data_IF_228446443156
#
_entry.id   IF_228446443156
#
_cell.length_a   1.000
_cell.length_b   1.000
_cell.length_c   1.000
_cell.angle_alpha   90.00
_cell.angle_beta   90.00
_cell.angle_gamma   90.00
#
_symmetry.space_group_name_H-M   'P 1'
#
loop_
_entity.id
_entity.type
_entity.pdbx_description
1 polymer ?
#
# COMPACT_ATOMS: atom_id res chain seq x y z
N UNK A 1 63.65 -21.14 52.75
CA UNK A 1 62.43 -20.21 52.86
C UNK A 1 62.22 -19.56 51.37
N UNK A 2 61.89 -19.64 50.44
CA UNK A 2 60.77 -19.30 49.49
C UNK A 2 60.39 -20.17 48.34
N UNK A 3 60.42 -21.43 48.21
CA UNK A 3 60.43 -22.23 47.01
C UNK A 3 58.95 -22.71 47.40
N UNK A 4 58.61 -23.11 48.33
CA UNK A 4 57.15 -23.92 48.75
C UNK A 4 56.37 -23.23 48.32
N UNK A 5 55.95 -21.61 48.43
CA UNK A 5 54.98 -21.07 48.14
C UNK A 5 54.42 -20.95 46.42
N UNK A 6 55.55 -20.67 45.98
CA UNK A 6 56.01 -20.42 44.51
C UNK A 6 55.16 -21.71 43.50
N UNK A 7 55.05 -23.17 44.19
CA UNK A 7 54.72 -23.96 43.30
C UNK A 7 53.03 -24.09 43.58
N UNK A 8 52.58 -24.01 44.70
CA UNK A 8 51.22 -23.84 45.44
C UNK A 8 50.06 -22.98 44.36
N UNK A 9 51.19 -21.88 44.17
CA UNK A 9 50.28 -20.46 43.36
C UNK A 9 50.14 -21.04 41.35
N UNK A 10 51.37 -21.77 41.32
CA UNK A 10 51.70 -22.33 39.99
C UNK A 10 50.31 -23.64 39.85
N UNK A 11 49.76 -24.09 40.82
CA UNK A 11 49.26 -25.57 40.60
C UNK A 11 47.60 -25.24 40.53
N UNK A 12 47.18 -23.96 41.50
CA UNK A 12 46.20 -23.32 41.59
C UNK A 12 45.53 -22.55 40.83
N UNK A 13 46.82 -21.80 39.81
CA UNK A 13 46.51 -21.20 38.46
C UNK A 13 46.60 -22.16 37.25
N UNK A 14 46.86 -23.60 36.97
CA UNK A 14 46.39 -24.47 36.34
C UNK A 14 45.09 -25.13 36.42
N UNK A 15 44.66 -25.29 37.56
CA UNK A 15 42.96 -25.46 37.65
C UNK A 15 42.08 -24.96 37.51
N UNK A 16 42.63 -23.27 37.65
CA UNK A 16 41.51 -22.23 37.21
C UNK A 16 41.51 -22.37 36.01
N UNK A 17 42.73 -22.73 34.82
CA UNK A 17 42.48 -22.66 33.39
C UNK A 17 41.59 -24.02 32.60
N UNK A 18 41.51 -25.09 33.34
CA UNK A 18 40.68 -26.18 33.33
C UNK A 18 39.09 -26.27 33.18
N UNK A 19 39.08 -25.15 33.82
CA UNK A 19 37.50 -24.29 33.64
C UNK A 19 36.82 -23.75 32.77
N UNK A 20 35.49 -24.51 31.79
CA UNK A 20 34.61 -24.37 31.08
C UNK A 20 35.05 -24.23 29.40
N UNK A 21 35.47 -25.30 28.97
CA UNK A 21 34.96 -25.73 27.42
C UNK A 21 33.47 -25.99 28.54
N UNK A 22 32.66 -25.16 28.15
CA UNK A 22 31.29 -25.27 28.02
C UNK A 22 31.04 -25.16 27.13
N UNK A 23 30.79 -26.98 26.68
CA UNK A 23 29.59 -27.02 25.40
C UNK A 23 28.48 -26.39 25.27
N UNK A 24 28.40 -25.22 24.94
CA UNK A 24 27.49 -24.49 24.83
C UNK A 24 26.55 -25.20 23.68
N UNK A 25 26.24 -26.69 23.83
CA UNK A 25 25.24 -27.60 23.14
C UNK A 25 24.28 -27.17 24.22
N UNK A 26 23.31 -25.60 24.18
CA UNK A 26 22.21 -25.43 24.80
C UNK A 26 21.30 -26.55 24.05
N UNK A 27 20.49 -27.35 24.41
CA UNK A 27 19.40 -27.99 24.16
C UNK A 27 18.24 -27.27 23.92
N UNK A 28 17.76 -27.09 22.64
CA UNK A 28 16.81 -26.74 22.33
C UNK A 28 15.09 -26.64 23.00
N UNK A 29 14.55 -26.03 23.80
CA UNK A 29 13.76 -25.85 24.36
C UNK A 29 12.61 -26.02 22.97
N UNK A 30 11.81 -27.25 23.40
CA UNK A 30 10.87 -27.22 22.47
C UNK A 30 9.72 -27.18 22.78
N UNK A 31 8.84 -26.08 22.41
CA UNK A 31 7.95 -25.60 22.82
C UNK A 31 6.73 -26.95 23.20
N UNK A 32 6.24 -26.95 24.59
CA UNK A 32 5.16 -27.76 25.09
C UNK A 32 3.83 -27.79 24.72
N UNK A 33 3.32 -27.78 23.71
CA UNK A 33 2.32 -27.54 23.19
C UNK A 33 2.03 -28.93 22.78
N UNK A 34 0.51 -29.32 22.34
CA UNK A 34 -0.13 -30.42 21.43
C UNK A 34 -0.69 -29.93 20.10
N UNK A 35 -0.26 -30.58 19.37
CA UNK A 35 -0.88 -30.52 18.07
C UNK A 35 -2.00 -30.79 17.54
N UNK A 36 -3.43 -30.47 17.50
CA UNK A 36 -4.36 -31.28 17.05
C UNK A 36 -4.08 -32.06 15.81
N UNK A 37 -4.95 -32.97 15.80
CA UNK A 37 -4.90 -34.11 14.42
C UNK A 37 -4.63 -33.28 13.62
N UNK A 38 -5.92 -32.45 12.84
CA UNK A 38 -6.19 -31.17 12.34
C UNK A 38 -5.42 -30.02 11.42
N UNK A 39 -4.25 -29.78 12.70
CA UNK A 39 -4.08 -28.36 12.72
C UNK A 39 -3.33 -27.42 11.41
N UNK A 40 -2.77 -28.89 10.40
CA UNK A 40 -2.05 -28.35 9.43
C UNK A 40 -3.20 -28.89 7.88
N UNK A 41 -4.44 -29.11 8.18
CA UNK A 41 -5.51 -29.15 7.15
C UNK A 41 -5.73 -27.81 6.42
N UNK A 42 -5.58 -27.41 5.06
CA UNK A 42 -5.53 -26.77 4.54
C UNK A 42 -6.71 -26.87 3.03
N UNK A 43 -7.72 -26.18 3.10
CA UNK A 43 -8.95 -26.54 2.58
C UNK A 43 -8.36 -25.82 1.55
N UNK A 44 -8.35 -26.06 0.34
CA UNK A 44 -8.12 -25.57 -1.52
C UNK A 44 -9.11 -24.75 -1.45
N UNK A 45 -9.02 -23.38 -1.72
CA UNK A 45 -10.48 -22.42 -2.06
C UNK A 45 -10.38 -23.39 -3.71
N UNK A 46 -11.43 -22.69 -4.52
CA UNK A 46 -11.51 -23.17 -5.46
C UNK A 46 -12.26 -21.63 -6.10
N UNK A 47 -11.75 -20.94 -7.04
CA UNK A 47 -12.03 -20.33 -7.32
C UNK A 47 -13.15 -20.48 -8.52
N UNK A 48 -14.44 -20.27 -8.24
CA UNK A 48 -15.68 -21.12 -9.50
C UNK A 48 -16.19 -20.08 -10.12
N UNK A 49 -16.96 -19.07 -9.51
CA UNK A 49 -17.26 -17.85 -10.16
C UNK A 49 -17.45 -16.56 -9.58
N UNK A 50 -16.45 -15.53 -9.84
CA UNK A 50 -16.99 -13.90 -9.55
C UNK A 50 -18.69 -13.86 -9.23
N UNK A 51 -19.00 -14.64 -7.83
CA UNK A 51 -20.87 -13.71 -7.41
C UNK A 51 -20.00 -12.50 -6.40
N UNK A 52 -20.23 -11.58 -6.44
CA UNK A 52 -20.17 -10.72 -5.04
C UNK A 52 -21.73 -10.31 -4.50
N UNK A 53 -21.04 -10.49 -3.12
CA UNK A 53 -21.79 -10.72 -2.06
C UNK A 53 -22.12 -9.43 -0.94
N UNK A 54 -23.31 -8.74 -0.64
CA UNK A 54 -22.98 -7.66 0.20
C UNK A 54 -23.10 -8.15 1.44
N UNK A 55 -22.45 -7.18 2.67
CA UNK A 55 -22.73 -7.57 3.80
C UNK A 55 -23.74 -7.23 4.17
N UNK A 56 -24.51 -7.80 5.29
CA UNK A 56 -25.74 -7.15 6.17
C UNK A 56 -25.47 -6.34 7.01
N UNK A 57 -24.24 -6.38 7.66
CA UNK A 57 -23.73 -5.27 8.83
C UNK A 57 -22.28 -5.45 8.72
N UNK A 58 -21.92 -4.64 9.78
CA UNK A 58 -20.11 -4.52 10.07
C UNK A 58 -20.19 -6.16 10.79
N UNK A 59 -20.69 -6.92 11.51
CA UNK A 59 -20.37 -7.55 12.69
C UNK A 59 -20.06 -9.25 11.29
N UNK A 60 -20.24 -9.58 10.73
CA UNK A 60 -20.24 -9.81 9.35
C UNK A 60 -18.93 -9.82 8.75
N UNK A 61 -19.07 -8.81 8.30
CA UNK A 61 -17.82 -7.82 7.73
C UNK A 61 -16.73 -8.51 8.23
N UNK A 62 -16.60 -7.84 9.94
CA UNK A 62 -15.85 -8.28 10.64
C UNK A 62 -14.94 -9.60 10.39
N UNK A 63 -15.86 -10.62 10.73
CA UNK A 63 -16.02 -11.61 11.60
C UNK A 63 -15.26 -12.70 10.22
N UNK A 64 -16.20 -12.20 9.14
CA UNK A 64 -15.45 -12.59 7.42
C UNK A 64 -14.22 -12.61 7.55
N UNK A 65 -13.72 -11.08 7.26
CA UNK A 65 -11.90 -10.66 7.26
C UNK A 65 -11.58 -11.45 8.13
N UNK A 66 -11.73 -11.26 9.45
CA UNK A 66 -10.61 -11.92 10.27
C UNK A 66 -10.74 -13.58 10.18
N UNK A 67 -11.41 -14.05 9.73
CA UNK A 67 -11.70 -15.70 9.61
C UNK A 67 -10.36 -15.63 8.27
N UNK A 68 -11.09 -14.75 6.94
CA UNK A 68 -10.20 -15.27 5.90
C UNK A 68 -8.48 -14.85 6.16
N UNK A 69 -8.36 -13.00 7.25
CA UNK A 69 -6.98 -12.78 7.30
C UNK A 69 -6.37 -14.18 8.38
N UNK A 70 -7.03 -14.68 9.35
CA UNK A 70 -6.05 -15.61 10.04
C UNK A 70 -5.67 -17.07 9.20
N UNK A 71 -6.76 -17.40 8.21
CA UNK A 71 -6.34 -18.35 7.48
C UNK A 71 -5.42 -17.73 6.44
N UNK A 72 -5.18 -16.69 5.72
CA UNK A 72 -4.20 -16.52 4.57
C UNK A 72 -2.73 -16.36 6.22
N UNK A 73 -2.52 -16.30 6.89
CA UNK A 73 -1.34 -16.47 7.97
C UNK A 73 -1.11 -17.83 8.35
N UNK A 74 -2.12 -18.41 8.27
CA UNK A 74 -1.64 -20.16 8.66
C UNK A 74 -0.93 -21.16 7.23
N UNK A 75 -1.72 -20.66 6.47
CA UNK A 75 -1.29 -20.86 5.39
C UNK A 75 0.18 -20.81 5.37
N UNK A 76 0.81 -19.15 5.07
CA UNK A 76 2.15 -19.07 5.03
C UNK A 76 2.57 -19.30 6.50
N UNK A 77 2.54 -19.79 7.68
CA UNK A 77 2.84 -20.46 8.52
C UNK A 77 3.48 -21.71 8.19
N UNK A 78 2.15 -22.77 7.48
CA UNK A 78 2.24 -24.09 7.21
C UNK A 78 3.67 -24.07 5.66
N UNK A 79 3.24 -23.27 4.97
CA UNK A 79 4.33 -23.05 4.36
C UNK A 79 6.08 -22.97 5.01
N UNK A 80 6.11 -22.38 5.97
CA UNK A 80 7.65 -22.24 6.57
C UNK A 80 7.72 -23.59 7.22
N UNK A 81 6.45 -24.14 8.05
CA UNK A 81 6.76 -25.28 8.47
C UNK A 81 7.93 -26.13 7.52
N UNK A 82 7.17 -26.88 5.88
CA UNK A 82 7.98 -27.39 4.80
C UNK A 82 9.30 -27.09 4.68
N UNK A 83 10.13 -25.69 5.12
CA UNK A 83 10.73 -25.59 4.58
C UNK A 83 11.24 -24.87 3.23
N UNK A 84 10.07 -24.52 2.61
CA UNK A 84 10.14 -24.06 1.20
C UNK A 84 10.73 -22.81 1.64
N UNK A 85 11.72 -22.28 1.73
CA UNK A 85 12.47 -21.48 1.46
C UNK A 85 12.51 -20.81 0.08
N UNK A 86 11.14 -19.90 -0.09
CA UNK A 86 11.23 -19.21 -1.37
C UNK A 86 11.64 -18.28 -0.85
N UNK A 87 13.10 -17.99 -1.48
CA UNK A 87 14.39 -16.79 -1.28
C UNK A 87 14.02 -15.80 -2.13
N UNK A 88 12.90 -15.21 -2.11
CA UNK A 88 12.87 -13.54 -2.33
C UNK A 88 11.39 -13.38 -3.44
N UNK A 89 10.39 -13.11 -2.92
CA UNK A 89 9.52 -12.80 -3.61
C UNK A 89 8.33 -12.75 -2.52
N UNK A 90 8.05 -11.54 -2.33
CA UNK A 90 6.74 -10.94 -2.10
C UNK A 90 6.39 -11.58 -3.01
N UNK A 91 5.19 -12.42 -2.62
CA UNK A 91 4.17 -13.22 -3.60
C UNK A 91 2.90 -11.77 -3.34
N UNK A 92 3.39 -10.27 -4.97
CA UNK A 92 2.38 -9.42 -5.71
C UNK A 92 2.00 -11.19 -6.43
N UNK A 93 1.07 -11.51 -6.32
CA UNK A 93 0.20 -12.13 -7.56
C UNK A 93 0.94 -11.31 -8.48
N UNK A 94 1.75 -11.78 -9.52
CA UNK A 94 1.87 -11.15 -10.86
C UNK A 94 0.57 -11.21 -11.67
N UNK A 95 0.16 -10.59 -11.33
CA UNK A 95 -1.30 -9.89 -11.98
C UNK A 95 0.06 -9.02 -13.25
N UNK A 96 0.19 -10.10 -14.05
CA UNK A 96 0.70 -9.66 -15.21
C UNK A 96 0.01 -8.80 -15.70
N UNK A 97 0.24 -7.70 -16.00
CA UNK A 97 0.05 -5.96 -16.41
C UNK A 97 0.63 -6.72 -17.99
N UNK A 98 -0.28 -6.83 -18.13
CA UNK A 98 -0.25 -7.52 -19.99
C UNK A 98 -0.17 -5.91 -20.50
N UNK A 99 0.67 -5.93 -21.20
CA UNK A 99 1.27 -4.02 -21.77
C UNK A 99 -0.17 -4.03 -22.72
N UNK A 100 -0.77 -3.17 -21.85
CA UNK A 100 -1.42 -2.38 -22.83
C UNK A 100 -1.12 -1.59 -24.18
N UNK A 101 -1.70 -2.56 -25.60
CA UNK A 101 -1.60 -1.81 -26.82
C UNK A 101 -1.35 -0.32 -26.82
N UNK A 102 -0.04 0.24 -26.67
CA UNK A 102 0.11 1.60 -27.05
C UNK A 102 -0.92 1.69 -28.67
N UNK A 103 -1.49 2.80 -28.99
CA UNK A 103 -2.10 2.55 -30.35
C UNK A 103 -1.47 4.05 -30.49
N UNK A 104 -0.82 3.80 -31.44
CA UNK A 104 -0.41 4.72 -32.44
C UNK A 104 -1.53 5.80 -32.83
N UNK A 105 -1.29 6.69 -32.53
CA UNK A 105 -2.17 8.00 -33.31
C UNK A 105 -1.74 8.63 -34.52
N UNK A 106 -2.37 8.09 -35.64
CA UNK A 106 -2.11 8.94 -36.73
C UNK A 106 -2.25 10.36 -37.38
N UNK A 107 -1.20 11.20 -37.12
CA UNK A 107 -1.18 12.36 -37.33
C UNK A 107 -1.45 13.20 -38.64
N UNK A 108 -2.89 13.73 -39.27
CA UNK A 108 -3.39 14.47 -39.72
C UNK A 108 -3.12 16.09 -39.81
N UNK A 109 -2.20 16.36 -40.78
CA UNK A 109 -1.98 18.12 -40.95
C UNK A 109 -2.82 18.99 -41.68
N UNK A 110 -3.32 19.96 -40.80
CA UNK A 110 -4.47 20.56 -41.84
C UNK A 110 -3.49 22.00 -41.68
N UNK A 111 -3.13 22.67 -42.69
CA UNK A 111 -2.58 23.80 -42.71
C UNK A 111 -3.65 24.72 -43.02
N UNK A 112 -3.42 25.98 -42.58
CA UNK A 112 -4.23 27.53 -43.33
C UNK A 112 -4.82 28.51 -42.58
N UNK A 113 -4.19 29.61 -41.72
CA UNK A 113 -4.07 31.08 -42.58
C UNK A 113 -5.25 31.92 -41.61
N UNK A 114 -4.63 32.39 -40.71
CA UNK A 114 -5.04 34.32 -40.70
C UNK A 114 -6.05 34.85 -40.51
N UNK A 115 -6.50 35.75 -39.22
CA UNK A 115 -6.79 36.84 -39.22
C UNK A 115 -8.17 36.87 -37.96
N UNK A 116 -6.82 37.67 -37.05
CA UNK A 116 -7.69 38.70 -36.20
C UNK A 116 -9.22 38.52 -35.55
N UNK A 117 -9.45 38.30 -34.31
CA UNK A 117 -10.38 38.34 -33.35
C UNK A 117 -10.39 37.06 -32.99
N UNK A 118 -10.00 36.87 -31.70
CA UNK A 118 -9.16 35.66 -31.41
C UNK A 118 -11.01 34.64 -31.18
N UNK A 119 -11.46 33.61 -32.02
CA UNK A 119 -12.38 33.11 -31.87
C UNK A 119 -12.07 31.34 -31.09
N UNK A 120 -13.21 31.85 -30.14
CA UNK A 120 -13.75 31.05 -28.90
C UNK A 120 -12.79 29.39 -29.47
N UNK A 121 -11.89 28.76 -29.35
CA UNK A 121 -11.20 27.78 -29.15
C UNK A 121 -11.96 26.96 -28.86
N UNK A 122 -12.67 25.55 -30.20
CA UNK A 122 -13.27 24.60 -29.92
C UNK A 122 -12.34 23.31 -30.09
N UNK A 123 -12.98 22.55 -29.17
CA UNK A 123 -12.16 20.74 -28.93
C UNK A 123 -13.02 20.36 -30.11
N UNK A 124 -12.21 19.53 -30.70
CA UNK A 124 -12.64 18.58 -32.19
C UNK A 124 -12.31 19.54 -33.17
N UNK A 125 -11.94 20.61 -33.37
CA UNK A 125 -11.85 21.72 -34.12
C UNK A 125 -10.52 22.55 -34.68
N UNK A 126 -10.26 23.44 -33.42
CA UNK A 126 -9.45 23.81 -33.08
C UNK A 126 -7.73 23.35 -32.35
N UNK A 127 -8.29 22.49 -31.42
CA UNK A 127 -7.72 21.65 -30.61
C UNK A 127 -7.71 19.95 -30.16
N UNK A 128 -7.28 19.41 -30.03
CA UNK A 128 -7.37 17.85 -29.77
C UNK A 128 -7.54 17.96 -28.04
N UNK A 129 -8.53 18.33 -27.47
CA UNK A 129 -8.48 17.33 -26.23
C UNK A 129 -7.93 16.24 -25.56
N UNK A 130 -7.98 16.03 -24.60
CA UNK A 130 -7.30 14.55 -23.65
C UNK A 130 -7.89 13.28 -24.96
N UNK A 131 -7.40 12.25 -25.18
CA UNK A 131 -8.68 11.06 -26.27
C UNK A 131 -9.31 10.48 -24.63
N UNK A 132 -10.76 11.21 -24.35
CA UNK A 132 -11.47 10.74 -23.65
C UNK A 132 -12.37 10.05 -24.76
N UNK A 133 -12.41 8.68 -24.15
CA UNK A 133 -13.55 7.89 -24.53
C UNK A 133 -14.72 7.82 -25.13
N UNK A 134 -15.55 8.89 -23.74
CA UNK A 134 -16.54 9.32 -23.76
C UNK A 134 -16.82 10.97 -23.72
N UNK A 135 -17.60 11.32 -24.18
CA UNK A 135 -17.96 13.04 -24.14
C UNK A 135 -18.46 13.46 -22.76
N UNK A 136 -17.75 14.02 -21.95
CA UNK A 136 -18.23 14.90 -20.54
C UNK A 136 -17.44 13.94 -19.33
N UNK A 137 -16.81 12.75 -19.76
CA UNK A 137 -15.81 12.23 -18.89
C UNK A 137 -14.66 12.31 -18.95
N UNK A 138 -13.60 12.90 -17.70
CA UNK A 138 -12.31 13.30 -17.99
C UNK A 138 -11.37 12.26 -17.60
N UNK A 139 -10.90 11.62 -18.02
CA UNK A 139 -9.51 10.62 -18.28
C UNK A 139 -8.70 11.59 -17.86
N UNK A 140 -8.06 10.45 -16.29
CA UNK A 140 -6.84 10.98 -16.03
C UNK A 140 -5.42 10.87 -16.80
N UNK A 141 -4.25 11.33 -17.05
CA UNK A 141 -3.44 11.37 -17.70
C UNK A 141 -2.18 12.35 -17.42
N UNK A 142 -1.41 12.29 -17.78
CA UNK A 142 0.04 12.96 -18.05
C UNK A 142 0.60 14.97 -18.47
N UNK A 143 -1.16 14.81 -19.39
CA UNK A 143 -0.99 16.05 -20.16
C UNK A 143 -2.55 16.15 -20.60
N UNK A 144 -2.63 17.64 -20.53
CA UNK A 144 -4.01 18.07 -20.14
C UNK A 144 -3.96 19.26 -20.98
N UNK A 145 -5.20 19.68 -21.99
CA UNK A 145 -5.19 20.87 -22.32
C UNK A 145 -6.77 21.78 -22.54
N UNK A 146 -7.07 22.81 -22.27
CA UNK A 146 -8.22 23.45 -22.01
C UNK A 146 -9.16 24.49 -24.00
N UNK A 147 -7.37 24.23 -24.69
CA UNK A 147 -7.12 24.56 -26.08
C UNK A 147 -6.26 26.58 -25.68
N UNK A 148 -6.07 26.90 -24.54
CA UNK A 148 -5.70 28.28 -24.32
C UNK A 148 -4.60 28.14 -23.41
N UNK A 149 -4.15 26.93 -22.44
CA UNK A 149 -3.08 26.24 -21.61
C UNK A 149 -2.88 24.96 -22.02
N UNK A 150 -1.59 24.38 -21.56
CA UNK A 150 -0.99 23.26 -21.60
C UNK A 150 -0.48 22.98 -20.47
N UNK A 151 -1.50 21.63 -19.78
CA UNK A 151 -0.95 21.58 -18.03
C UNK A 151 0.01 20.03 -18.43
N UNK A 152 0.68 19.97 -17.66
CA UNK A 152 1.83 18.61 -17.94
C UNK A 152 2.92 18.60 -16.86
N UNK A 153 2.68 16.98 -16.66
CA UNK A 153 3.37 16.61 -15.24
C UNK A 153 5.12 16.38 -15.63
N UNK A 154 5.79 16.83 -15.45
CA UNK A 154 7.56 16.55 -15.13
C UNK A 154 8.04 16.33 -13.91
N UNK A 155 8.56 14.92 -13.16
CA UNK A 155 8.44 14.40 -12.61
C UNK A 155 7.57 14.89 -11.48
N UNK A 156 8.31 15.60 -10.52
CA UNK A 156 7.42 16.25 -9.32
C UNK A 156 7.18 17.59 -9.78
N UNK A 157 6.67 18.12 -10.77
CA UNK A 157 6.36 19.77 -11.10
C UNK A 157 5.32 19.44 -11.97
N UNK A 158 4.13 19.91 -11.31
CA UNK A 158 3.02 20.65 -12.69
C UNK A 158 3.47 21.49 -13.18
N UNK A 159 3.84 21.75 -14.43
CA UNK A 159 4.21 22.76 -15.38
C UNK A 159 3.03 23.44 -15.78
N UNK A 160 3.05 24.73 -16.34
CA UNK A 160 1.26 25.41 -16.96
C UNK A 160 2.05 26.66 -18.08
N UNK A 161 1.75 26.19 -19.51
CA UNK A 161 2.06 27.01 -20.01
C UNK A 161 0.74 27.57 -21.02
N UNK A 162 0.89 28.86 -21.36
CA UNK A 162 -0.02 29.75 -22.03
C UNK A 162 0.22 29.51 -23.71
N UNK A 163 -0.83 29.07 -24.27
CA UNK A 163 -0.55 29.28 -25.34
C UNK A 163 -1.55 30.20 -26.29
N UNK A 164 -1.10 31.67 -26.35
CA UNK A 164 -1.48 32.82 -26.86
C UNK A 164 -2.06 32.80 -28.42
N UNK A 165 -0.56 32.27 -28.70
CA UNK A 165 -1.05 32.20 -30.66
C UNK A 165 -0.45 30.49 -30.75
N UNK A 166 -1.07 29.89 -31.68
CA UNK A 166 -1.00 28.45 -32.58
C UNK A 166 0.26 28.47 -32.91
N UNK A 167 1.16 27.40 -32.18
CA UNK A 167 2.95 27.89 -32.27
C UNK A 167 3.53 28.29 -31.32
N UNK A 168 2.69 29.24 -30.38
CA UNK A 168 4.01 30.10 -29.23
C UNK A 168 3.41 29.31 -27.94
N UNK A 169 4.39 29.24 -27.21
CA UNK A 169 4.16 28.93 -25.92
C UNK A 169 4.89 29.80 -25.00
N UNK A 170 4.00 30.29 -23.81
CA UNK A 170 4.42 30.65 -22.59
C UNK A 170 5.06 30.29 -21.65
N UNK A 171 5.59 30.18 -20.75
CA UNK A 171 6.20 29.39 -19.44
C UNK A 171 5.40 30.07 -18.38
N UNK A 172 4.18 29.87 -17.78
CA UNK A 172 3.28 30.82 -16.79
C UNK A 172 3.47 30.16 -15.22
N UNK A 173 3.68 28.99 -14.70
CA UNK A 173 4.04 28.69 -13.48
C UNK A 173 4.36 27.28 -13.13
N UNK A 174 5.74 26.60 -12.50
CA UNK A 174 5.76 25.45 -11.83
C UNK A 174 5.67 25.33 -10.21
N UNK A 175 4.57 24.34 -10.19
CA UNK A 175 4.21 24.32 -8.85
C UNK A 175 4.51 22.46 -8.68
N UNK A 176 5.23 22.80 -7.29
CA UNK A 176 6.37 21.33 -6.70
C UNK A 176 4.73 20.25 -5.96
N UNK A 177 4.79 19.13 -6.59
CA UNK A 177 3.40 18.12 -6.11
C UNK A 177 4.20 17.25 -4.80
N UNK A 178 3.89 16.94 -3.87
CA UNK A 178 4.25 15.84 -3.28
C UNK A 178 3.70 14.41 -3.95
N UNK A 179 5.06 13.73 -3.02
CA UNK A 179 4.89 12.16 -3.95
C UNK A 179 5.49 11.89 -5.17
N UNK A 180 4.92 11.08 -5.81
CA UNK A 180 5.45 10.80 -7.26
C UNK A 180 4.01 10.94 -8.13
N UNK A 181 3.85 12.10 -8.72
CA UNK A 181 2.68 11.78 -9.94
C UNK A 181 2.59 11.06 -10.31
N UNK A 182 1.50 10.75 -10.67
CA UNK A 182 1.01 9.53 -11.61
C UNK A 182 0.20 10.00 -12.67
N UNK A 183 -0.88 11.14 -12.70
CA UNK A 183 -1.79 11.65 -13.49
C UNK A 183 -2.83 12.83 -13.13
N UNK A 184 -3.37 13.71 -14.12
CA UNK A 184 -3.97 14.66 -13.45
C UNK A 184 -5.69 14.56 -14.20
N UNK A 185 -6.47 15.29 -13.78
CA UNK A 185 -7.92 15.76 -14.38
C UNK A 185 -7.75 17.09 -14.41
N UNK A 186 -8.72 17.68 -15.28
CA UNK A 186 -9.12 18.97 -15.78
C UNK A 186 -10.41 19.10 -15.49
N UNK A 187 -10.88 20.15 -14.55
CA UNK A 187 -12.79 20.16 -14.61
C UNK A 187 -12.70 22.08 -14.59
N UNK A 188 -12.56 22.67 -15.89
CA UNK A 188 -12.13 24.45 -15.89
C UNK A 188 -11.09 24.72 -15.07
N UNK A 189 -11.59 25.73 -13.67
CA UNK A 189 -10.51 26.16 -13.09
C UNK A 189 -9.86 25.35 -12.18
N UNK A 190 -10.30 23.92 -11.95
CA UNK A 190 -9.76 23.52 -11.18
C UNK A 190 -8.76 22.10 -11.64
N UNK A 191 -8.05 22.21 -11.41
CA UNK A 191 -6.93 20.89 -11.49
C UNK A 191 -6.61 19.61 -10.39
N UNK A 192 -6.41 18.33 -10.64
CA UNK A 192 -6.63 17.36 -9.50
C UNK A 192 -5.22 16.54 -9.97
N UNK A 193 -4.19 16.54 -9.36
CA UNK A 193 -2.75 15.90 -9.35
C UNK A 193 -3.01 14.94 -8.37
N UNK A 194 -3.03 13.56 -9.02
CA UNK A 194 -3.14 12.25 -8.53
C UNK A 194 -1.64 11.86 -8.16
N UNK A 195 -1.10 11.72 -7.09
CA UNK A 195 0.37 11.09 -6.79
C UNK A 195 0.12 10.21 -5.96
N UNK A 196 1.44 9.40 -5.91
CA UNK A 196 1.67 8.05 -4.46
C UNK A 196 2.88 9.11 -3.93
N UNK A 197 2.30 8.78 -2.69
CA UNK A 197 2.92 8.86 -1.65
C UNK A 197 3.36 8.02 -1.07
N UNK A 198 5.07 7.83 -0.95
CA UNK A 198 5.23 6.54 0.22
C UNK A 198 5.20 7.15 2.29
N UNK A 199 4.68 6.53 2.63
CA UNK A 199 4.68 6.43 4.53
C UNK A 199 5.81 6.55 5.13
N UNK A 200 6.88 6.01 3.85
CA UNK A 200 8.20 6.08 4.66
C UNK A 200 9.23 7.21 4.62
N UNK A 201 8.27 7.97 3.43
CA UNK A 201 8.94 9.21 2.96
C UNK A 201 7.78 10.16 3.96
N UNK A 202 6.93 9.85 5.02
CA UNK A 202 6.63 10.97 5.57
C UNK A 202 7.45 11.82 6.88
N UNK A 203 7.85 12.76 6.87
CA UNK A 203 8.52 12.79 8.05
C UNK A 203 7.83 12.97 9.36
N UNK A 204 7.85 12.55 10.78
CA UNK A 204 7.62 12.41 11.83
C UNK A 204 6.96 14.19 12.47
N UNK A 205 7.17 14.86 11.67
CA UNK A 205 6.68 16.54 12.02
C UNK A 205 5.62 16.77 11.34
N UNK A 206 4.91 15.66 10.23
CA UNK A 206 4.12 16.01 9.34
C UNK A 206 2.25 15.06 10.07
N UNK A 207 1.63 15.97 9.91
CA UNK A 207 0.48 15.54 10.98
C UNK A 207 -0.42 14.15 10.44
N UNK A 208 0.08 13.91 8.63
CA UNK A 208 -0.47 12.39 8.65
C UNK A 208 0.38 11.49 9.07
N UNK A 209 1.73 11.88 9.85
CA UNK A 209 2.50 10.59 10.76
C UNK A 209 2.16 10.59 11.60
N UNK A 210 1.43 11.11 12.50
CA UNK A 210 0.35 10.62 13.46
C UNK A 210 -0.74 10.07 13.69
N UNK A 211 -1.86 10.81 12.14
CA UNK A 211 -2.73 10.29 11.78
C UNK A 211 -2.90 8.56 11.02
N UNK A 212 -1.35 8.36 10.20
CA UNK A 212 -1.49 6.98 9.91
C UNK A 212 -1.37 6.16 11.39
N UNK A 213 -0.80 6.43 12.51
CA UNK A 213 -0.49 5.65 13.58
C UNK A 213 0.60 4.75 13.30
N UNK A 214 1.52 5.48 13.43
CA UNK A 214 3.23 4.95 13.24
C UNK A 214 3.23 3.64 14.63
N UNK A 215 3.25 2.26 14.20
CA UNK A 215 3.50 1.43 15.18
C UNK A 215 5.32 1.14 15.46
N UNK A 216 5.50 1.49 16.83
CA UNK A 216 6.99 1.50 17.28
C UNK A 216 7.11 -0.01 17.75
N UNK A 217 6.50 -0.82 18.07
CA UNK A 217 6.57 -1.89 18.75
C UNK A 217 7.10 -2.78 17.51
N UNK A 218 6.40 -2.71 16.09
CA UNK A 218 6.82 -3.25 14.97
C UNK A 218 7.34 -2.65 13.77
N UNK A 219 7.96 -1.17 14.63
CA UNK A 219 8.43 -0.72 13.58
C UNK A 219 7.95 -0.51 11.79
N UNK A 220 6.19 -0.35 11.76
CA UNK A 220 5.76 -0.64 10.40
C UNK A 220 4.52 0.42 10.83
N UNK A 221 4.16 0.55 9.55
CA UNK A 221 3.01 1.28 8.77
C UNK A 221 2.15 0.13 9.05
N UNK A 222 0.65 0.32 9.16
CA UNK A 222 -0.92 -0.49 8.32
C UNK A 222 -0.59 -0.12 6.92
N UNK A 223 -0.21 0.92 6.37
CA UNK A 223 0.15 1.01 4.45
C UNK A 223 1.28 1.36 4.35
N UNK A 224 2.12 0.77 3.33
CA UNK A 224 2.90 1.71 2.39
C UNK A 224 2.76 2.66 1.90
N UNK A 225 2.05 2.76 1.18
CA UNK A 225 1.42 3.53 0.31
C UNK A 225 0.13 4.15 0.58
N UNK A 226 0.08 5.81 0.16
CA UNK A 226 -0.92 6.39 -0.16
C UNK A 226 -1.02 6.90 -1.70
N UNK A 227 -2.41 7.03 -2.25
CA UNK A 227 -3.00 7.61 -3.10
C UNK A 227 -3.25 8.75 -2.73
N UNK A 228 -2.74 9.85 -3.07
CA UNK A 228 -3.07 11.51 -3.05
C UNK A 228 -3.67 12.14 -4.00
N UNK A 229 -4.64 13.25 -3.58
CA UNK A 229 -5.35 13.86 -4.64
C UNK A 229 -5.32 15.53 -4.17
N UNK A 230 -4.64 16.01 -4.24
CA UNK A 230 -4.09 17.59 -4.73
C UNK A 230 -5.16 18.44 -5.43
N UNK A 231 -6.17 18.98 -4.93
CA UNK A 231 -6.92 19.57 -5.10
C UNK A 231 -6.66 21.20 -5.82
N UNK A 232 -6.37 21.93 -6.42
CA UNK A 232 -5.47 22.97 -6.85
C UNK A 232 -6.45 24.12 -7.53
N UNK A 233 -6.42 25.16 -7.19
CA UNK A 233 -7.72 26.65 -7.70
C UNK A 233 -6.59 26.67 -8.81
N UNK A 234 -6.67 26.61 -9.96
CA UNK A 234 -5.83 27.23 -11.62
C UNK A 234 -6.71 28.69 -12.03
N UNK A 235 -7.77 29.39 -11.00
CA UNK A 235 -8.53 30.73 -11.49
C UNK A 235 -6.88 31.71 -12.33
N UNK A 236 -6.01 31.72 -11.69
CA UNK A 236 -4.76 32.19 -11.76
C UNK A 236 -3.65 31.27 -12.54
N UNK A 237 -3.46 30.92 -13.55
CA UNK A 237 -2.80 30.56 -14.26
C UNK A 237 -1.41 30.47 -13.78
N UNK A 238 -0.42 31.84 -13.31
CA UNK A 238 0.15 31.98 -12.90
C UNK A 238 0.28 31.56 -11.56
N UNK A 239 -0.45 31.04 -10.39
CA UNK A 239 -0.28 31.13 -8.91
C UNK A 239 -1.18 30.32 -8.87
N UNK A 240 -1.17 29.14 -9.39
CA UNK A 240 -2.13 27.74 -8.88
C UNK A 240 -2.26 27.80 -7.42
N UNK A 241 -2.88 27.47 -6.70
CA UNK A 241 -3.68 27.70 -5.24
C UNK A 241 -3.74 26.27 -4.84
N UNK A 242 -3.52 25.66 -4.08
CA UNK A 242 -3.92 24.41 -3.01
C UNK A 242 -4.73 24.67 -2.32
N UNK A 243 -5.86 24.27 -2.65
CA UNK A 243 -7.56 24.25 -1.93
C UNK A 243 -7.66 22.65 -0.93
N UNK A 244 -7.08 21.79 -1.60
CA UNK A 244 -7.65 20.34 -0.95
C UNK A 244 -6.70 19.49 -1.05
N UNK A 245 -6.20 18.59 -0.26
CA UNK A 245 -5.55 17.57 -0.51
C UNK A 245 -6.29 16.10 0.62
N UNK A 246 -6.21 15.18 -0.19
CA UNK A 246 -7.08 13.61 0.27
C UNK A 246 -5.86 12.90 -0.11
N UNK A 247 -5.76 12.04 1.12
CA UNK A 247 -4.81 10.54 1.03
C UNK A 247 -5.50 9.55 1.46
N UNK A 248 -5.63 8.53 0.34
CA UNK A 248 -6.33 7.46 0.61
C UNK A 248 -5.34 6.47 0.87
N UNK A 249 -5.65 5.79 1.54
CA UNK A 249 -4.87 3.92 1.90
C UNK A 249 -4.75 3.18 1.03
N UNK A 250 -3.65 3.14 0.26
CA UNK A 250 -3.58 2.15 -1.04
C UNK A 250 -2.98 2.74 -2.59
N UNK A 251 -3.04 1.89 -3.22
CA UNK A 251 -2.25 2.33 -4.90
C UNK A 251 -3.28 2.46 -5.25
N UNK A 252 -3.13 3.83 -6.36
CA UNK A 252 -3.68 4.41 -7.63
C UNK A 252 -4.02 3.30 -8.76
N UNK A 253 -5.55 3.07 -8.96
CA UNK A 253 -5.37 1.98 -10.14
C UNK A 253 -5.96 3.13 -11.73
N UNK A 254 -7.09 3.80 -11.46
CA UNK A 254 -8.02 4.81 -12.07
C UNK A 254 -8.47 5.37 -11.74
N UNK A 255 -9.19 6.57 -12.11
CA UNK A 255 -9.95 7.30 -11.48
C UNK A 255 -10.84 8.46 -13.24
N UNK A 256 -11.65 8.79 -12.96
CA UNK A 256 -12.72 9.28 -13.86
C UNK A 256 -13.39 10.35 -13.21
N UNK A 257 -13.56 12.04 -13.88
CA UNK A 257 -13.83 13.02 -13.45
C UNK A 257 -15.24 12.92 -14.56
N UNK A 258 -16.45 13.37 -13.51
CA UNK A 258 -17.85 13.77 -14.45
C UNK A 258 -18.42 14.58 -14.07
N UNK A 259 -18.72 15.85 -14.41
CA UNK A 259 -19.33 17.09 -13.72
C UNK A 259 -19.10 17.35 -12.39
N UNK A 260 -17.32 17.62 -12.03
CA UNK A 260 -17.37 17.98 -11.05
C UNK A 260 -17.00 16.96 -9.71
N UNK A 261 -17.27 15.59 -10.10
CA UNK A 261 -16.80 14.86 -9.30
C UNK A 261 -16.13 13.45 -9.34
N UNK A 262 -15.04 13.42 -8.92
CA UNK A 262 -13.79 12.18 -8.80
C UNK A 262 -14.49 10.91 -8.76
N UNK A 263 -14.19 10.04 -9.41
CA UNK A 263 -14.37 8.98 -9.06
C UNK A 263 -13.30 7.69 -9.17
N UNK A 264 -12.81 7.86 -8.29
CA UNK A 264 -11.16 6.46 -8.48
C UNK A 264 -11.35 5.16 -7.55
N UNK A 265 -10.68 4.00 -8.29
CA UNK A 265 -10.12 3.24 -7.56
C UNK A 265 -8.89 2.98 -7.41
N UNK A 266 -8.77 2.63 -5.98
CA UNK A 266 -7.47 1.99 -5.16
C UNK A 266 -7.49 0.81 -4.89
N UNK A 267 -6.36 -0.12 -4.56
CA UNK A 267 -6.03 -0.91 -3.89
C UNK A 267 -5.15 -0.98 -2.96
N UNK A 268 -5.70 -1.31 -1.37
CA UNK A 268 -4.90 -1.34 -0.83
C UNK A 268 -4.67 -2.76 0.14
N UNK A 269 -3.63 -3.03 0.13
CA UNK A 269 -2.43 -4.70 0.89
C UNK A 269 -2.28 -3.50 2.13
N UNK A 270 -3.23 -4.35 3.49
CA UNK A 270 -3.10 -3.79 4.81
C UNK A 270 -1.66 -4.59 5.42
N UNK A 271 -1.40 -4.08 5.82
CA UNK A 271 -0.24 -4.71 7.18
C UNK A 271 -1.03 -4.82 8.41
N UNK A 272 -1.12 -6.05 9.22
CA UNK A 272 -1.65 -5.97 10.58
C UNK A 272 -0.20 -6.50 11.29
N UNK A 273 0.49 -5.48 11.93
CA UNK A 273 1.93 -5.89 12.75
C UNK A 273 1.74 -6.63 13.80
N UNK A 274 0.78 -6.86 14.42
CA UNK A 274 0.63 -8.12 15.46
C UNK A 274 0.65 -9.17 15.18
N UNK A 275 0.68 -9.29 13.42
CA UNK A 275 0.21 -10.79 13.30
C UNK A 275 2.00 -11.25 12.74
N UNK A 276 2.07 -12.62 12.63
CA UNK A 276 3.24 -12.84 12.43
C UNK A 276 2.95 -13.88 10.91
N UNK A 277 3.84 -13.98 10.05
CA UNK A 277 4.33 -15.18 8.73
C UNK A 277 4.87 -15.82 9.18
N UNK A 278 5.71 -15.65 9.75
CA UNK A 278 7.16 -16.17 10.10
C UNK A 278 7.05 -17.23 11.15
N UNK A 279 8.33 -17.84 11.47
CA UNK A 279 8.44 -18.39 12.53
C UNK A 279 9.90 -18.46 13.80
N UNK A 280 9.79 -18.09 14.65
CA UNK A 280 10.45 -17.32 15.89
C UNK A 280 11.03 -18.70 16.36
N UNK A 281 12.36 -18.88 16.17
CA UNK A 281 12.89 -20.59 16.74
C UNK A 281 13.63 -20.20 17.67
N UNK A 282 13.48 -21.30 18.87
CA UNK A 282 14.28 -21.51 20.05
C UNK A 282 15.63 -21.36 19.55
N UNK A 283 16.11 -20.86 20.93
CA UNK A 283 17.29 -20.72 21.14
C UNK A 283 17.90 -22.14 21.20
N UNK A 284 19.04 -22.65 20.14
CA UNK A 284 19.76 -23.50 19.73
C UNK A 284 19.14 -24.05 18.52
N UNK A 285 18.32 -23.80 18.04
CA UNK A 285 17.60 -25.00 16.58
C UNK A 285 18.55 -24.60 15.36
N UNK A 286 19.15 -23.87 15.12
CA UNK A 286 20.26 -23.66 14.12
C UNK A 286 21.62 -24.58 15.04
N UNK A 287 21.72 -25.02 15.94
CA UNK A 287 22.74 -25.94 16.08
C UNK A 287 22.31 -27.39 15.72
N UNK A 288 21.24 -27.61 15.78
CA UNK A 288 20.82 -28.95 14.96
C UNK A 288 21.33 -29.33 13.80
N UNK A 289 21.74 -30.48 13.49
CA UNK A 289 21.88 -30.95 12.13
C UNK A 289 20.57 -30.34 11.12
N UNK A 290 21.10 -30.52 9.77
CA UNK A 290 19.73 -30.18 8.69
C UNK A 290 18.44 -31.24 8.78
N UNK A 291 19.32 -32.74 8.78
CA UNK A 291 18.35 -33.92 8.83
C UNK A 291 17.75 -33.99 10.10
N UNK A 292 18.18 -33.31 11.29
CA UNK A 292 17.59 -33.79 12.23
C UNK A 292 15.89 -33.45 12.16
N UNK A 293 15.33 -35.02 12.75
CA UNK A 293 14.00 -34.99 12.65
C UNK A 293 13.57 -33.68 13.91
N UNK A 294 13.99 -33.47 14.87
CA UNK A 294 13.60 -32.50 15.48
C UNK A 294 13.57 -31.39 15.20
N UNK A 295 14.09 -31.26 14.30
CA UNK A 295 13.90 -29.36 13.24
C UNK A 295 12.35 -29.18 13.13
N UNK A 296 11.62 -30.79 12.61
CA UNK A 296 10.20 -30.44 11.87
C UNK A 296 9.37 -30.44 12.85
N UNK A 297 9.64 -31.08 13.87
CA UNK A 297 8.64 -31.03 15.35
C UNK A 297 8.72 -29.69 16.07
N UNK A 298 9.68 -29.07 16.15
CA UNK A 298 10.03 -27.47 16.27
C UNK A 298 9.23 -26.78 15.18
N UNK A 299 9.88 -26.97 14.38
CA UNK A 299 8.83 -25.92 13.21
C UNK A 299 7.01 -26.20 13.71
N UNK A 300 6.99 -27.12 13.21
CA UNK A 300 5.52 -27.69 13.57
C UNK A 300 4.83 -26.67 14.78
N UNK A 301 5.81 -26.91 15.90
CA UNK A 301 4.97 -26.32 17.20
C UNK A 301 5.08 -25.24 17.43
N UNK A 302 6.62 -24.19 16.69
CA UNK A 302 6.06 -22.93 16.43
C UNK A 302 5.19 -22.24 15.74
N UNK A 303 4.80 -22.76 14.36
CA UNK A 303 4.05 -22.69 13.63
C UNK A 303 2.85 -22.10 14.55
N UNK A 304 2.11 -23.65 15.27
CA UNK A 304 1.20 -23.77 15.79
C UNK A 304 0.68 -22.62 16.96
N UNK A 305 2.29 -22.35 17.70
CA UNK A 305 2.38 -21.50 18.69
C UNK A 305 1.64 -19.70 18.40
N UNK A 306 2.46 -19.71 16.90
CA UNK A 306 2.47 -19.00 16.68
C UNK A 306 0.70 -18.15 15.84
N UNK A 307 0.14 -19.37 15.22
CA UNK A 307 -0.91 -19.25 14.47
C UNK A 307 -2.15 -18.92 16.09
N UNK A 308 -1.71 -19.41 17.31
CA UNK A 308 -2.35 -19.26 18.39
C UNK A 308 -2.11 -18.14 18.91
N UNK A 309 -0.95 -17.06 18.87
CA UNK A 309 -0.35 -15.98 19.02
C UNK A 309 -1.23 -14.89 18.00
N UNK A 310 -1.67 -15.12 16.65
CA UNK A 310 -2.21 -14.69 15.59
C UNK A 310 -3.57 -14.25 16.14
N UNK A 311 -3.98 -15.42 16.12
CA UNK A 311 -5.94 -15.61 16.37
C UNK A 311 -5.98 -14.43 17.55
N UNK A 312 -5.09 -14.83 18.74
CA UNK A 312 -5.36 -13.61 20.65
C UNK A 312 -5.00 -11.92 19.68
N UNK A 313 -3.79 -12.13 18.94
CA UNK A 313 -3.74 -10.59 18.40
C UNK A 313 -5.24 -9.96 17.54
N UNK A 314 -5.59 -10.84 16.61
CA UNK A 314 -7.13 -10.82 15.64
C UNK A 314 -7.73 -10.45 16.54
N UNK A 315 -7.87 -11.17 17.68
CA UNK A 315 -9.46 -11.00 18.51
C UNK A 315 -9.49 -9.60 19.11
N UNK A 316 -8.25 -8.99 19.43
CA UNK A 316 -7.74 -7.28 19.37
C UNK A 316 -8.27 -6.44 18.90
N UNK A 317 -8.37 -6.97 16.93
CA UNK A 317 -8.37 -6.07 16.38
C UNK A 317 -9.53 -5.42 15.85
N UNK A 318 -9.89 -4.61 15.61
CA UNK A 318 -11.04 -3.90 15.34
C UNK A 318 -11.39 -3.75 13.99
N UNK A 319 -12.91 -3.70 13.30
CA UNK A 319 -12.68 -3.14 12.06
C UNK A 319 -12.09 -2.19 11.37
N UNK A 320 -12.09 -0.99 12.44
CA UNK A 320 -11.63 0.03 11.59
C UNK A 320 -10.13 0.11 11.43
N UNK A 321 -9.28 -1.18 12.07
CA UNK A 321 -8.14 -1.65 11.90
C UNK A 321 -7.85 -2.03 10.79
N UNK A 322 -8.50 -2.64 10.17
CA UNK A 322 -8.85 -3.55 9.16
C UNK A 322 -9.02 -2.85 7.78
N UNK A 323 -9.98 -1.95 7.80
CA UNK A 323 -10.54 -1.31 6.45
C UNK A 323 -9.63 -0.39 6.47
N UNK A 324 -9.31 0.01 4.87
CA UNK A 324 -8.77 1.42 4.29
C UNK A 324 -9.60 2.43 4.98
N UNK A 325 -8.39 3.91 5.19
CA UNK A 325 -8.57 5.04 6.14
C UNK A 325 -8.50 6.03 4.75
N UNK A 326 -9.16 7.23 4.72
CA UNK A 326 -8.96 8.27 3.84
C UNK A 326 -8.75 9.24 5.11
N UNK A 327 -7.35 10.23 4.44
CA UNK A 327 -6.85 11.13 5.35
C UNK A 327 -6.88 12.84 4.41
N UNK A 328 -7.53 13.93 5.10
CA UNK A 328 -7.79 15.01 4.94
C UNK A 328 -7.21 15.81 5.52
N UNK A 329 -6.25 16.53 4.62
CA UNK A 329 -5.09 17.23 5.43
C UNK A 329 -5.84 18.90 4.76
N UNK A 330 -6.25 19.87 5.99
CA UNK A 330 -6.73 20.95 6.29
C UNK A 330 -5.85 22.13 6.84
N UNK A 331 -5.34 23.04 6.71
CA UNK A 331 -5.07 23.83 7.55
C UNK A 331 -3.76 23.60 8.40
N UNK A 332 -2.93 22.58 7.94
CA UNK A 332 -1.87 21.49 8.81
C UNK A 332 -2.73 20.97 9.91
N UNK A 333 -4.06 20.67 10.42
CA UNK A 333 -4.50 19.59 10.59
C UNK A 333 -4.90 18.13 9.57
N UNK A 334 -4.73 16.75 10.01
CA UNK A 334 -5.16 16.25 9.32
C UNK A 334 -6.91 15.20 10.33
N UNK A 335 -8.02 15.32 9.31
CA UNK A 335 -9.17 14.62 9.66
C UNK A 335 -9.02 13.13 9.27
N UNK A 336 -9.93 12.34 9.84
CA UNK A 336 -9.96 10.50 9.00
C UNK A 336 -11.10 10.86 8.94
N UNK A 337 -11.43 10.19 7.49
CA UNK A 337 -12.75 9.67 7.13
C UNK A 337 -12.96 8.30 7.16
N UNK A 338 -13.90 7.15 7.88
CA UNK A 338 -13.89 5.99 7.33
C UNK A 338 -14.48 5.76 5.78
N UNK A 339 -13.96 4.82 5.18
CA UNK A 339 -14.43 4.29 3.94
C UNK A 339 -16.14 3.52 4.27
N UNK A 340 -16.45 3.58 5.42
CA UNK A 340 -18.28 3.43 5.84
C UNK A 340 -18.74 4.40 6.76
N UNK A 341 -19.53 4.79 6.33
CA UNK A 341 -20.86 5.86 7.48
C UNK A 341 -21.27 5.38 8.30
N UNK A 342 -20.25 3.70 9.12
CA UNK A 342 -21.13 3.07 9.93
C UNK A 342 -22.17 1.86 9.68
N UNK A 343 -22.39 1.97 8.06
CA UNK A 343 -22.81 0.57 7.41
C UNK A 343 -21.75 -0.20 6.53
N UNK A 344 -22.29 -1.16 6.58
CA UNK A 344 -21.31 -2.02 6.02
C UNK A 344 -21.86 -2.56 4.96
N UNK A 345 -22.97 -2.30 4.70
CA UNK A 345 -23.42 -2.65 2.97
C UNK A 345 -23.06 -2.40 2.20
N UNK A 346 -21.98 -1.34 1.81
CA UNK A 346 -21.39 -0.77 0.68
C UNK A 346 -20.28 -1.92 0.50
N UNK A 347 -19.88 -2.73 1.71
CA UNK A 347 -18.67 -3.84 1.37
C UNK A 347 -19.49 -4.82 0.57
N UNK A 348 -18.52 -5.77 -0.42
CA UNK A 348 -18.98 -6.49 -1.10
C UNK A 348 -17.73 -7.41 -1.32
N UNK A 349 -17.81 -8.42 -1.06
CA UNK A 349 -17.01 -9.69 -1.28
C UNK A 349 -17.51 -10.97 -2.57
N UNK A 350 -16.00 -11.34 -2.46
CA UNK A 350 -16.19 -12.77 -3.57
C UNK A 350 -16.86 -13.98 -2.60
N UNK A 351 -17.82 -14.78 -3.35
CA UNK A 351 -18.63 -16.17 -2.63
C UNK A 351 -17.41 -16.72 -2.20
N UNK A 352 -16.65 -17.01 -2.95
CA UNK A 352 -14.93 -18.01 -3.25
C UNK A 352 -14.30 -17.89 -2.00
N UNK A 353 -14.25 -16.55 -1.57
CA UNK A 353 -13.38 -16.36 0.31
C UNK A 353 -12.70 -14.61 -0.15
N UNK A 354 -11.90 -14.37 0.98
CA UNK A 354 -11.97 -13.07 0.74
C UNK A 354 -10.16 -12.94 0.86
N UNK A 355 -9.14 -11.77 0.36
CA UNK A 355 -8.19 -11.76 0.26
C UNK A 355 -7.87 -10.35 1.34
N UNK A 356 -6.71 -9.91 2.36
CA UNK A 356 -6.41 -8.68 2.59
C UNK A 356 -6.61 -7.68 1.78
N UNK A 357 -6.40 -7.79 0.50
CA UNK A 357 -6.32 -6.37 -0.37
C UNK A 357 -7.51 -6.09 -0.15
N UNK A 358 -7.96 -4.62 -0.13
CA UNK A 358 -9.29 -3.92 -0.98
C UNK A 358 -9.05 -3.10 -2.09
N UNK A 359 -10.16 -3.42 -2.89
CA UNK A 359 -10.49 -2.54 -4.21
C UNK A 359 -11.38 -1.72 -3.68
N UNK A 360 -10.93 -0.35 -3.37
CA UNK A 360 -11.97 0.74 -2.49
C UNK A 360 -12.73 1.75 -4.11
N UNK A 361 -13.78 1.84 -4.02
CA UNK A 361 -14.09 2.96 -5.28
C UNK A 361 -14.62 3.82 -4.88
N UNK A 362 -13.41 5.04 -4.25
CA UNK A 362 -13.91 6.50 -3.49
C UNK A 362 -14.78 7.40 -4.59
N UNK A 363 -15.26 7.99 -3.91
CA UNK A 363 -15.90 9.39 -5.02
C UNK A 363 -16.20 10.25 -4.26
N UNK A 364 -15.45 11.80 -4.09
CA UNK A 364 -15.73 13.29 -3.54
C UNK A 364 -15.80 13.91 -4.60
N UNK A 365 -16.63 15.13 -4.36
CA UNK A 365 -16.92 16.48 -4.99
C UNK A 365 -15.53 17.32 -5.33
N UNK A 366 -15.42 18.38 -6.20
CA UNK A 366 -14.41 19.02 -5.93
C UNK A 366 -14.34 20.54 -5.74
N UNK A 367 -16.19 20.92 -5.63
CA UNK A 367 -16.62 22.00 -4.96
C UNK A 367 -16.13 21.63 -3.41
#
# INVERSE_FOLDING_TARGET
MPREKFLAVFIVGLFALSGCIANNDAEVEIPQIELPEDWSTVTKRSVSKPNLLAFTDCDELEQQLKESIFEEYRIQLLQAVEEQYYYGGWFGDDVMMEDGAVAEASSDSATGGSNSVQPKREQGTDFSGTNNQEQGVDEADFVKTDGYYIYFLNGKTLVILGVPEFGELESLSNTSIEGTPQAMMLDGDRLVVISSVSSWNIPSTNPLYEAMGWNQEYSSWRTSSLTKFSVLDITDRNNPELERELFLEGSYITAREVNGTIRTVSHAWLNLPQMKSWLEYPEGYWNLDYEDPQRRIIREKVAYQTMLDNQEALDKISIEDIIPQVYERINGAVLIHGLSDGDCNDFVAPEDGLNRGFNSIFTFDLS
#
